data_IF_230239222008
#
_entry.id   IF_230239222008
#
_cell.length_a   1.000
_cell.length_b   1.000
_cell.length_c   1.000
_cell.angle_alpha   90.00
_cell.angle_beta   90.00
_cell.angle_gamma   90.00
#
_symmetry.space_group_name_H-M   'P 1'
#
loop_
_entity.id
_entity.type
_entity.pdbx_description
1 polymer ?
#
# COMPACT_ATOMS: atom_id res chain seq x y z
N UNK A 1 -29.25 1.01 -11.37
CA UNK A 1 -28.31 2.65 -11.90
C UNK A 1 -27.72 3.01 -10.21
N UNK A 2 -26.12 2.58 -9.94
CA UNK A 2 -25.81 3.01 -8.38
C UNK A 2 -25.36 4.36 -8.08
N UNK A 3 -25.37 5.23 -9.23
CA UNK A 3 -24.76 6.47 -8.92
C UNK A 3 -26.23 7.09 -8.22
N UNK A 4 -25.70 7.91 -7.03
CA UNK A 4 -26.72 9.06 -6.48
C UNK A 4 -26.24 10.47 -5.76
N UNK A 5 -27.48 11.21 -5.52
CA UNK A 5 -26.34 12.56 -4.68
C UNK A 5 -25.99 12.38 -3.77
N UNK A 6 -26.02 11.32 -2.92
CA UNK A 6 -24.99 11.01 -2.12
C UNK A 6 -23.52 10.33 -2.84
N UNK A 7 -23.44 10.00 -3.47
CA UNK A 7 -22.40 8.50 -4.39
C UNK A 7 -21.84 9.53 -6.05
N UNK A 8 -21.13 9.93 -5.56
CA UNK A 8 -20.22 10.65 -6.99
C UNK A 8 -19.69 9.34 -7.54
N UNK A 9 -19.29 9.90 -8.88
CA UNK A 9 -18.62 8.29 -9.51
C UNK A 9 -17.07 8.27 -8.69
N UNK A 10 -16.45 8.90 -8.64
CA UNK A 10 -15.50 8.79 -7.74
C UNK A 10 -15.26 7.77 -6.60
N UNK A 11 -16.28 8.35 -5.73
CA UNK A 11 -16.81 7.31 -4.83
C UNK A 11 -17.21 5.71 -4.59
N UNK A 12 -17.85 5.87 -5.85
CA UNK A 12 -18.58 4.18 -6.53
C UNK A 12 -17.38 3.30 -6.98
N UNK A 13 -15.99 4.16 -7.99
CA UNK A 13 -15.00 3.60 -8.56
C UNK A 13 -13.92 3.30 -7.03
N UNK A 14 -13.90 3.92 -6.55
CA UNK A 14 -13.14 3.17 -5.23
C UNK A 14 -13.51 2.15 -4.54
N UNK A 15 -15.21 2.24 -4.44
CA UNK A 15 -15.66 0.92 -3.59
C UNK A 15 -15.62 -0.07 -4.45
N UNK A 16 -16.07 0.14 -5.99
CA UNK A 16 -15.66 -1.43 -6.77
C UNK A 16 -14.66 -1.54 -6.41
N UNK A 17 -12.94 -0.84 -6.58
CA UNK A 17 -12.18 -1.39 -6.78
C UNK A 17 -11.41 -1.94 -5.22
N UNK A 18 -11.80 -1.23 -4.43
CA UNK A 18 -12.17 -2.68 -2.51
C UNK A 18 -12.82 -3.45 -2.97
N UNK A 19 -13.63 -3.55 -3.43
CA UNK A 19 -14.27 -4.89 -3.28
C UNK A 19 -13.93 -6.05 -4.13
N UNK A 20 -13.07 -5.56 -5.97
CA UNK A 20 -12.62 -6.20 -6.45
C UNK A 20 -10.82 -6.77 -5.83
N UNK A 21 -10.60 -6.04 -5.12
CA UNK A 21 -9.51 -6.24 -4.47
C UNK A 21 -9.58 -6.96 -2.79
N UNK A 22 -10.76 -7.25 -2.53
CA UNK A 22 -10.74 -7.55 -1.59
C UNK A 22 -10.54 -6.74 -0.15
N UNK A 23 -10.55 -5.63 0.11
CA UNK A 23 -9.73 -4.63 0.99
C UNK A 23 -11.26 -4.08 2.48
N UNK A 24 -10.77 -4.79 2.91
CA UNK A 24 -11.93 -4.79 4.31
C UNK A 24 -11.43 -3.20 4.93
N UNK A 25 -12.41 -2.83 5.94
CA UNK A 25 -12.50 -1.28 6.58
C UNK A 25 -11.30 -1.56 7.81
N UNK A 26 -10.90 -2.98 8.62
CA UNK A 26 -10.43 -3.55 9.33
C UNK A 26 -8.71 -2.72 9.11
N UNK A 27 -8.34 -3.48 7.73
CA UNK A 27 -7.20 -3.00 6.83
C UNK A 27 -7.05 -1.56 6.77
N UNK A 28 -8.00 -1.12 6.70
CA UNK A 28 -7.94 0.51 5.72
C UNK A 28 -7.68 1.29 7.13
N UNK A 29 -8.14 1.27 8.67
CA UNK A 29 -7.80 1.60 9.67
C UNK A 29 -6.75 1.50 10.50
N UNK A 30 -6.02 -0.15 9.40
CA UNK A 30 -5.07 -0.10 10.64
C UNK A 30 -3.41 0.69 9.65
N UNK A 31 -2.38 1.03 10.48
CA UNK A 31 -1.59 1.65 10.02
C UNK A 31 -0.31 1.00 9.29
N UNK A 32 0.06 1.74 8.11
CA UNK A 32 0.91 1.02 7.11
C UNK A 32 1.97 0.46 7.74
N UNK A 33 2.50 -0.84 7.65
CA UNK A 33 3.13 -1.74 7.85
C UNK A 33 4.67 -1.06 7.59
N UNK A 34 4.62 -1.21 6.39
CA UNK A 34 6.40 -0.80 5.76
C UNK A 34 5.83 0.48 4.93
N UNK A 35 7.67 0.71 4.69
CA UNK A 35 7.74 1.44 3.30
C UNK A 35 8.05 0.75 2.25
N UNK A 36 7.61 0.45 1.00
CA UNK A 36 7.65 -0.25 -0.27
C UNK A 36 8.52 0.65 -0.89
N UNK A 37 9.95 0.68 -1.19
CA UNK A 37 10.90 1.50 -1.76
C UNK A 37 11.21 0.83 -3.03
N UNK A 38 10.45 1.46 -4.53
CA UNK A 38 10.25 1.60 -5.44
C UNK A 38 11.60 1.60 -6.46
N UNK A 39 12.00 3.11 -5.87
CA UNK A 39 13.25 3.59 -6.74
C UNK A 39 13.86 4.88 -6.04
N UNK A 40 15.46 5.07 -5.85
CA UNK A 40 16.12 5.92 -5.40
C UNK A 40 17.06 6.56 -6.28
N UNK A 41 17.43 7.78 -6.13
CA UNK A 41 18.74 8.16 -6.82
C UNK A 41 19.52 7.67 -5.84
N UNK A 42 20.92 8.28 -6.09
CA UNK A 42 22.58 8.43 -5.57
C UNK A 42 22.52 8.84 -4.25
N UNK A 43 21.33 10.14 -3.87
CA UNK A 43 21.17 10.36 -2.20
C UNK A 43 20.74 9.49 -1.30
N UNK A 44 19.35 8.96 -2.24
CA UNK A 44 18.19 8.40 -1.61
C UNK A 44 19.13 6.87 -1.13
N UNK A 45 20.16 6.57 -1.96
CA UNK A 45 20.66 5.39 -2.20
C UNK A 45 21.46 5.05 -0.56
N UNK A 46 22.32 6.61 -0.47
CA UNK A 46 22.99 6.61 0.94
C UNK A 46 22.48 6.73 2.37
N UNK A 47 21.07 7.59 1.99
CA UNK A 47 20.18 7.69 2.93
C UNK A 47 19.32 6.55 3.67
N UNK A 48 18.93 5.56 2.45
CA UNK A 48 18.41 4.33 2.90
C UNK A 48 19.67 2.99 3.52
N UNK A 49 20.77 3.26 3.06
CA UNK A 49 21.77 2.29 3.85
C UNK A 49 21.72 2.59 4.94
N UNK A 50 21.64 3.86 5.61
CA UNK A 50 21.97 4.24 6.65
C UNK A 50 20.62 3.46 7.81
N UNK A 51 19.74 4.01 7.11
CA UNK A 51 18.09 3.68 7.49
C UNK A 51 17.83 2.16 7.98
N UNK A 52 18.38 1.26 6.81
CA UNK A 52 17.88 -0.38 6.62
C UNK A 52 18.03 -0.87 8.16
N UNK A 53 18.88 -0.42 9.10
CA UNK A 53 18.93 -1.12 10.22
C UNK A 53 17.72 -1.27 10.82
N UNK A 54 16.62 -0.28 10.65
CA UNK A 54 15.33 -0.40 11.49
C UNK A 54 13.99 -1.51 10.61
N UNK A 55 14.42 -2.02 9.91
CA UNK A 55 13.29 -3.04 9.13
C UNK A 55 12.06 -2.15 8.84
N UNK A 56 11.95 -0.84 8.67
CA UNK A 56 10.61 -0.45 8.11
C UNK A 56 10.93 -0.07 6.64
N UNK A 57 11.62 0.01 5.77
CA UNK A 57 12.26 0.45 4.68
C UNK A 57 12.19 -0.97 3.64
N UNK A 58 11.86 -1.49 2.68
CA UNK A 58 11.65 -2.61 2.15
C UNK A 58 12.04 -2.10 0.70
N UNK A 59 12.99 -3.19 0.32
CA UNK A 59 12.41 -2.52 -1.32
C UNK A 59 11.84 -3.56 -1.82
N UNK A 60 11.81 -3.59 -3.15
CA UNK A 60 11.12 -4.17 -4.24
C UNK A 60 12.21 -5.14 -4.82
N UNK A 61 10.98 -6.57 -4.04
CA UNK A 61 11.32 -7.74 -4.39
C UNK A 61 11.99 -8.45 -3.06
N UNK A 62 12.16 -7.33 -2.02
CA UNK A 62 12.33 -7.98 -0.91
C UNK A 62 10.90 -8.63 -0.25
N UNK A 63 10.87 -10.26 0.66
CA UNK A 63 9.73 -10.75 0.99
C UNK A 63 9.67 -9.96 2.39
N UNK A 64 8.22 -9.99 2.72
CA UNK A 64 7.66 -9.29 4.18
C UNK A 64 6.83 -10.20 4.84
N UNK A 65 7.37 -10.98 5.74
CA UNK A 65 5.75 -11.31 6.50
C UNK A 65 5.28 -10.90 6.81
N UNK A 66 4.16 -10.13 6.40
CA UNK A 66 3.10 -9.54 6.96
C UNK A 66 1.68 -9.44 6.01
N UNK A 67 0.57 -9.73 6.51
CA UNK A 67 -0.50 -9.25 5.75
C UNK A 67 -0.60 -8.77 4.20
N UNK A 68 -0.09 -7.47 4.58
CA UNK A 68 -0.72 -6.85 3.65
C UNK A 68 0.61 -6.92 2.53
N UNK A 69 1.61 -7.72 2.07
CA UNK A 69 2.48 -8.39 1.43
C UNK A 69 1.36 -9.26 0.11
N UNK A 70 0.43 -10.27 0.74
CA UNK A 70 -0.29 -10.56 0.08
C UNK A 70 -1.66 -9.47 -0.61
N UNK A 71 -1.96 -8.62 -0.16
CA UNK A 71 -2.61 -7.76 -0.87
C UNK A 71 -2.33 -7.21 -1.97
N UNK A 72 -0.51 -6.41 -1.81
CA UNK A 72 0.30 -5.89 -2.95
C UNK A 72 0.75 -6.70 -4.38
N UNK A 73 0.23 -8.26 -4.05
CA UNK A 73 0.48 -9.35 -4.99
C UNK A 73 -0.34 -9.86 -5.82
N UNK A 74 -1.70 -9.21 -5.63
CA UNK A 74 -3.07 -9.25 -6.25
C UNK A 74 -2.95 -8.48 -7.46
#
# INVERSE_FOLDING_TARGET
AVKSKRYTRTRIDRMILCACLGVTQTQMEAEAPYVRVLAFNDRGRKILKAVKKQGFFRNAGEPVDHPFQDLERR
#
